data_IF_978607976490
#
_entry.id   IF_978607976490
#
_cell.length_a   1.000
_cell.length_b   1.000
_cell.length_c   1.000
_cell.angle_alpha   90.00
_cell.angle_beta   90.00
_cell.angle_gamma   90.00
#
_symmetry.space_group_name_H-M   'P 1'
#
loop_
_entity.id
_entity.type
_entity.pdbx_description
1 polymer ?
#
# COMPACT_ATOMS: atom_id res chain seq x y z
N UNK A 1 18.25 24.42 -11.15
CA UNK A 1 18.18 25.75 -11.72
C UNK A 1 16.99 26.47 -10.72
N UNK A 2 16.04 25.67 -10.55
CA UNK A 2 14.85 26.80 -9.67
C UNK A 2 15.06 27.00 -8.25
N UNK A 3 15.79 25.66 -7.62
CA UNK A 3 16.43 25.75 -6.57
C UNK A 3 16.91 27.70 -5.35
N UNK A 4 17.70 28.19 -6.96
CA UNK A 4 18.27 29.46 -6.25
C UNK A 4 17.39 30.91 -6.42
N UNK A 5 15.92 30.38 -7.08
CA UNK A 5 15.26 31.44 -6.75
C UNK A 5 14.19 31.25 -5.81
N UNK A 6 14.18 30.16 -4.62
CA UNK A 6 13.49 29.60 -3.63
C UNK A 6 14.03 29.99 -2.33
N UNK A 7 13.14 30.89 -1.50
CA UNK A 7 14.27 31.12 -0.03
C UNK A 7 14.16 30.01 0.83
N UNK A 8 15.48 30.01 1.70
CA UNK A 8 15.66 28.84 2.08
C UNK A 8 14.83 28.55 3.20
N UNK A 9 13.88 29.14 3.82
CA UNK A 9 12.70 29.27 4.61
C UNK A 9 11.59 28.15 3.91
N UNK A 10 11.53 28.39 2.54
CA UNK A 10 10.43 27.24 1.62
C UNK A 10 10.82 26.49 1.15
N UNK A 11 12.24 26.57 1.36
CA UNK A 11 13.22 24.94 0.58
C UNK A 11 13.17 24.44 1.51
N UNK A 12 12.90 24.79 3.09
CA UNK A 12 13.37 23.57 4.19
C UNK A 12 11.87 23.11 4.41
N UNK A 13 10.96 23.91 4.30
CA UNK A 13 9.43 23.34 4.30
C UNK A 13 9.49 22.21 3.69
N UNK A 14 9.64 22.42 2.11
CA UNK A 14 9.92 21.84 0.82
C UNK A 14 10.00 20.34 1.34
N UNK A 15 11.49 20.42 1.74
CA UNK A 15 12.29 19.18 2.13
C UNK A 15 11.74 18.65 3.15
N UNK A 16 11.00 19.00 4.24
CA UNK A 16 10.09 18.82 5.40
C UNK A 16 9.24 17.91 5.09
N UNK A 17 8.24 18.53 3.50
CA UNK A 17 6.74 18.07 3.14
C UNK A 17 7.39 16.43 2.50
N UNK A 18 7.93 16.59 1.49
CA UNK A 18 8.75 15.79 0.59
C UNK A 18 8.64 14.25 1.09
N UNK A 19 9.37 14.16 2.96
CA UNK A 19 9.53 12.89 3.51
C UNK A 19 8.51 12.65 4.11
N UNK A 20 7.31 13.58 4.14
CA UNK A 20 5.45 13.11 4.39
C UNK A 20 4.95 12.36 3.24
N UNK A 21 5.14 12.73 2.25
CA UNK A 21 4.65 12.35 0.79
C UNK A 21 4.17 10.40 1.16
N UNK A 22 2.94 10.40 0.51
CA UNK A 22 2.43 9.01 0.91
C UNK A 22 2.16 8.68 -1.00
N UNK A 23 2.68 7.30 -0.86
CA UNK A 23 2.38 6.64 -2.26
C UNK A 23 0.97 6.57 -2.52
N UNK A 24 0.63 7.47 -3.81
CA UNK A 24 -0.69 6.93 -4.26
C UNK A 24 -0.80 5.53 -5.71
N UNK A 25 -1.83 5.41 -6.05
CA UNK A 25 -2.19 4.69 -6.71
C UNK A 25 -1.41 4.70 -8.13
N UNK A 26 -1.22 5.86 -8.65
CA UNK A 26 -0.13 5.82 -9.71
C UNK A 26 0.65 7.01 -9.37
N UNK A 27 1.84 6.71 -9.77
CA UNK A 27 3.24 7.87 -9.48
C UNK A 27 3.41 8.19 -11.12
N UNK A 28 3.87 9.64 -10.79
CA UNK A 28 4.41 10.26 -12.01
C UNK A 28 5.73 10.84 -11.58
N UNK A 29 6.45 10.30 -12.72
CA UNK A 29 7.94 11.22 -12.14
C UNK A 29 8.42 12.92 -12.59
N UNK A 30 8.93 13.39 -11.55
CA UNK A 30 8.52 14.84 -12.24
C UNK A 30 9.41 15.28 -13.39
N UNK A 31 8.81 16.25 -14.03
CA UNK A 31 9.34 16.94 -15.29
C UNK A 31 10.68 17.56 -14.93
N UNK A 32 10.59 18.13 -13.88
CA UNK A 32 11.69 18.76 -13.30
C UNK A 32 12.66 18.16 -12.21
N UNK A 33 13.79 17.42 -12.20
CA UNK A 33 14.55 16.47 -11.07
C UNK A 33 15.59 17.02 -11.02
N UNK A 34 16.79 16.79 -9.91
CA UNK A 34 17.56 17.14 -9.82
C UNK A 34 19.07 15.91 -10.44
N UNK A 35 18.17 14.67 -10.64
CA UNK A 35 18.80 13.38 -10.92
C UNK A 35 19.32 12.30 -10.45
N UNK A 36 19.27 12.54 -8.96
CA UNK A 36 19.29 11.87 -7.60
C UNK A 36 17.74 10.79 -7.68
N UNK A 37 16.68 11.12 -8.19
CA UNK A 37 15.58 10.39 -8.04
C UNK A 37 15.38 8.99 -8.35
N UNK A 38 16.82 8.19 -9.54
CA UNK A 38 16.79 7.42 -9.90
C UNK A 38 18.13 6.59 -9.06
N UNK A 39 19.06 6.99 -8.70
CA UNK A 39 19.60 6.69 -7.52
C UNK A 39 18.79 6.41 -6.46
N UNK A 40 18.04 7.02 -5.55
CA UNK A 40 17.40 7.23 -4.87
C UNK A 40 16.59 5.85 -4.97
N UNK A 41 15.51 6.05 -5.93
CA UNK A 41 15.02 4.61 -6.07
C UNK A 41 15.57 3.39 -6.05
N UNK A 42 16.79 3.35 -6.90
CA UNK A 42 17.32 2.36 -6.97
C UNK A 42 17.60 1.64 -5.57
N UNK A 43 18.64 2.27 -4.98
CA UNK A 43 19.20 2.21 -3.86
C UNK A 43 18.06 1.99 -2.32
N UNK A 44 17.33 2.68 -2.25
CA UNK A 44 16.23 2.04 -1.64
C UNK A 44 15.57 0.91 -1.77
N UNK A 45 15.26 -0.25 -2.84
CA UNK A 45 15.19 -1.61 -2.85
C UNK A 45 13.91 -1.04 -3.03
N UNK A 46 12.75 -0.33 -3.26
CA UNK A 46 11.89 -0.56 -3.53
C UNK A 46 11.21 -1.33 -4.95
N UNK A 47 12.34 -0.65 -6.14
CA UNK A 47 12.37 -1.30 -7.16
C UNK A 47 13.15 -2.74 -7.23
N UNK A 48 12.52 -3.61 -8.08
CA UNK A 48 13.04 -4.92 -8.68
C UNK A 48 14.42 -4.60 -9.99
N UNK A 49 15.61 -4.71 -9.56
CA UNK A 49 16.70 -4.80 -10.53
C UNK A 49 16.80 -6.14 -10.97
N UNK A 50 17.41 -6.11 -12.47
CA UNK A 50 17.86 -7.53 -13.08
C UNK A 50 19.10 -7.76 -11.93
N UNK A 51 19.66 -9.21 -12.04
CA UNK A 51 20.64 -9.37 -11.21
C UNK A 51 21.88 -9.76 -12.15
N UNK A 52 21.35 -10.03 -13.32
CA UNK A 52 21.90 -10.76 -14.20
C UNK A 52 21.51 -10.17 -15.59
N UNK A 53 22.17 -10.21 -16.58
CA UNK A 53 21.97 -10.29 -18.03
C UNK A 53 20.98 -11.08 -18.35
N UNK A 54 19.87 -11.14 -19.49
CA UNK A 54 19.52 -11.90 -19.96
C UNK A 54 18.00 -11.40 -20.99
N UNK A 55 16.99 -12.25 -20.77
CA UNK A 55 15.73 -12.17 -21.52
C UNK A 55 15.22 -12.82 -21.56
N UNK A 56 13.74 -11.52 -20.78
CA UNK A 56 12.79 -12.00 -20.45
C UNK A 56 11.71 -12.94 -21.13
N UNK A 57 11.51 -14.22 -20.40
CA UNK A 57 10.67 -15.47 -20.91
C UNK A 57 9.53 -15.12 -20.38
N UNK A 58 9.03 -15.19 -19.17
CA UNK A 58 7.37 -15.09 -18.89
C UNK A 58 7.58 -13.72 -17.87
N UNK A 59 6.14 -13.26 -17.88
CA UNK A 59 5.97 -12.49 -17.01
C UNK A 59 4.62 -12.47 -17.15
N UNK A 60 4.29 -12.34 -15.15
CA UNK A 60 2.81 -11.96 -14.54
C UNK A 60 2.67 -11.36 -13.59
N UNK A 61 1.85 -10.67 -13.25
CA UNK A 61 1.64 -9.74 -11.81
C UNK A 61 2.17 -10.16 -10.81
N UNK A 62 2.78 -11.20 -10.72
CA UNK A 62 3.51 -11.53 -9.31
C UNK A 62 4.77 -11.97 -9.08
N UNK A 63 5.51 -12.55 -10.46
CA UNK A 63 6.59 -12.57 -10.86
C UNK A 63 6.73 -12.31 -12.30
N UNK A 64 8.55 -12.22 -12.54
CA UNK A 64 8.94 -11.97 -13.61
C UNK A 64 10.37 -13.39 -13.93
N UNK A 65 10.46 -13.91 -14.80
CA UNK A 65 10.96 -14.93 -15.41
C UNK A 65 12.15 -14.40 -16.25
N UNK A 66 13.11 -14.40 -16.06
CA UNK A 66 14.40 -14.03 -16.62
C UNK A 66 15.18 -15.06 -17.38
N UNK A 67 15.83 -15.33 -18.39
CA UNK A 67 16.55 -16.13 -19.07
C UNK A 67 17.87 -15.43 -19.07
N UNK A 68 18.78 -16.13 -18.26
CA UNK A 68 20.37 -15.85 -17.85
C UNK A 68 20.87 -15.98 -19.19
N UNK A 69 21.72 -15.04 -19.87
CA UNK A 69 22.98 -14.91 -20.74
C UNK A 69 23.69 -15.87 -20.86
N UNK A 70 24.58 -17.07 -21.13
CA UNK A 70 25.22 -17.82 -21.03
C UNK A 70 26.41 -17.72 -20.61
N UNK A 71 26.98 -16.36 -21.34
CA UNK A 71 28.02 -15.78 -20.65
C UNK A 71 28.34 -15.48 -18.95
N UNK A 72 26.70 -14.81 -18.34
CA UNK A 72 26.48 -15.06 -17.47
C UNK A 72 26.48 -16.23 -16.01
N UNK A 73 25.94 -17.43 -16.88
CA UNK A 73 25.96 -18.41 -15.90
C UNK A 73 27.18 -19.36 -15.36
N UNK A 74 27.60 -19.53 -14.07
CA UNK A 74 28.39 -19.75 -13.49
C UNK A 74 28.66 -21.44 -13.55
N UNK A 75 29.48 -22.01 -13.09
CA UNK A 75 30.26 -23.23 -13.70
C UNK A 75 28.90 -23.91 -12.94
N UNK A 76 28.46 -24.95 -14.06
CA UNK A 76 28.00 -26.10 -14.19
C UNK A 76 26.30 -26.32 -13.43
N UNK A 77 26.22 -25.69 -11.77
CA UNK A 77 25.13 -26.01 -10.87
C UNK A 77 24.19 -24.80 -11.05
N UNK A 78 24.36 -23.95 -12.29
CA UNK A 78 23.62 -23.05 -11.88
C UNK A 78 22.35 -22.99 -13.21
N UNK A 79 21.47 -23.02 -12.72
CA UNK A 79 19.78 -23.19 -13.73
C UNK A 79 20.06 -22.08 -14.63
N UNK A 80 20.86 -21.18 -14.55
CA UNK A 80 20.43 -20.29 -15.79
C UNK A 80 19.15 -19.48 -15.71
N UNK A 81 18.65 -19.57 -14.92
CA UNK A 81 17.40 -18.66 -15.20
C UNK A 81 17.31 -18.05 -13.69
N UNK A 82 16.68 -16.60 -13.41
CA UNK A 82 16.29 -15.43 -12.21
C UNK A 82 14.74 -15.48 -12.36
N UNK A 83 14.24 -15.92 -11.17
CA UNK A 83 13.25 -15.86 -11.02
C UNK A 83 12.94 -14.72 -9.84
N UNK A 84 12.21 -13.42 -10.36
CA UNK A 84 11.98 -12.27 -9.69
C UNK A 84 10.18 -12.53 -8.80
N UNK A 85 10.08 -12.62 -7.97
CA UNK A 85 8.21 -12.71 -7.19
C UNK A 85 8.46 -11.28 -6.63
N UNK A 86 7.73 -10.28 -7.20
CA UNK A 86 6.74 -9.04 -7.23
C UNK A 86 5.87 -9.21 -5.70
N UNK A 87 6.42 -8.08 -4.79
CA UNK A 87 5.14 -7.98 -3.83
C UNK A 87 4.34 -7.37 -4.03
N UNK A 88 3.00 -7.58 -3.66
CA UNK A 88 1.80 -7.04 -4.10
C UNK A 88 0.78 -6.85 -2.99
N UNK A 89 0.39 -5.75 -2.93
CA UNK A 89 -0.41 -5.32 -1.79
C UNK A 89 -0.17 -5.39 -0.92
N UNK A 90 1.10 -5.47 0.30
CA UNK A 90 1.47 -5.73 1.30
C UNK A 90 1.85 -4.37 2.20
N UNK A 91 1.13 -4.49 3.43
CA UNK A 91 1.27 -3.40 3.97
C UNK A 91 2.44 -2.92 4.84
N UNK A 92 2.73 -1.62 4.98
CA UNK A 92 4.07 -1.34 5.29
C UNK A 92 4.10 -0.93 6.33
N UNK A 93 5.32 -0.36 7.10
CA UNK A 93 5.32 0.14 8.74
C UNK A 93 4.29 1.33 9.14
N UNK A 94 3.99 2.65 8.14
CA UNK A 94 2.87 3.32 7.97
C UNK A 94 1.98 3.07 7.16
N UNK A 95 0.90 1.73 7.26
CA UNK A 95 0.13 1.42 6.86
C UNK A 95 -0.38 1.86 5.25
N UNK A 96 0.84 1.74 4.60
CA UNK A 96 1.02 1.96 3.01
C UNK A 96 1.02 1.12 2.61
N UNK A 97 0.26 1.34 1.49
CA UNK A 97 0.18 -0.01 0.06
C UNK A 97 1.60 -0.23 -0.41
N UNK A 98 1.99 -1.27 -0.36
CA UNK A 98 3.38 -1.99 -1.14
C UNK A 98 2.86 -2.59 -1.68
N UNK A 99 3.51 -1.80 -3.40
CA UNK A 99 2.92 -2.85 -4.54
C UNK A 99 3.84 -2.45 -5.30
N UNK A 100 4.23 -3.58 -6.15
CA UNK A 100 5.58 -3.91 -7.51
C UNK A 100 4.48 -4.41 -8.96
N UNK A 101 5.19 -2.94 -9.80
CA UNK A 101 4.62 -3.62 -11.05
C UNK A 101 5.62 -3.68 -12.25
N UNK A 102 5.48 -4.63 -13.27
CA UNK A 102 6.83 -5.16 -14.31
C UNK A 102 6.50 -4.08 -14.76
N UNK A 103 7.60 -3.42 -15.37
CA UNK A 103 7.79 -2.62 -16.65
C UNK A 103 8.21 -3.43 -17.93
N UNK A 104 8.63 -4.49 -18.24
CA UNK A 104 9.28 -5.01 -18.91
C UNK A 104 8.14 -5.91 -19.91
N UNK A 105 8.74 -6.34 -21.03
CA UNK A 105 7.82 -6.93 -21.69
C UNK A 105 8.22 -8.36 -22.23
N UNK A 106 7.81 -9.52 -22.28
CA UNK A 106 8.09 -10.63 -22.55
C UNK A 106 8.93 -10.85 -24.17
N UNK A 107 10.17 -11.08 -24.17
CA UNK A 107 10.95 -10.84 -25.05
C UNK A 107 12.07 -9.62 -25.09
N UNK A 108 11.83 -9.02 -24.35
CA UNK A 108 12.64 -7.84 -23.41
C UNK A 108 14.31 -8.54 -23.23
N UNK A 109 15.47 -7.82 -24.16
CA UNK A 109 17.07 -8.01 -23.49
C UNK A 109 16.97 -7.23 -22.04
N UNK A 110 17.67 -7.33 -21.11
CA UNK A 110 17.72 -6.80 -20.00
C UNK A 110 18.99 -7.03 -19.57
N UNK A 111 20.02 -6.00 -19.20
CA UNK A 111 21.24 -5.76 -18.70
C UNK A 111 21.39 -6.13 -17.13
N UNK A 112 22.90 -6.28 -16.31
CA UNK A 112 22.41 -6.14 -14.88
C UNK A 112 22.25 -4.89 -14.49
N UNK A 113 21.32 -5.12 -13.72
CA UNK A 113 21.18 -3.18 -13.04
C UNK A 113 19.95 -2.51 -13.64
N UNK A 114 19.66 -3.32 -14.74
CA UNK A 114 18.37 -2.54 -15.42
C UNK A 114 16.86 -2.58 -14.39
N UNK A 115 16.11 -1.52 -14.89
CA UNK A 115 15.32 -2.28 -13.46
C UNK A 115 13.72 -2.63 -14.58
N UNK A 116 13.48 -4.15 -13.81
CA UNK A 116 12.47 -4.65 -14.22
C UNK A 116 11.06 -4.62 -13.64
N UNK A 117 11.49 -4.08 -12.85
CA UNK A 117 9.67 -3.17 -11.84
C UNK A 117 9.51 -2.31 -11.03
N UNK A 118 8.81 -1.49 -11.00
CA UNK A 118 8.23 -0.44 -9.81
C UNK A 118 7.93 -0.38 -8.81
N UNK A 119 8.61 -0.18 -7.83
CA UNK A 119 7.63 -0.01 -6.35
C UNK A 119 6.63 0.97 -6.30
N UNK A 120 6.66 1.12 -4.86
CA UNK A 120 5.61 2.50 -4.37
C UNK A 120 6.14 3.88 -4.43
N UNK A 121 6.01 5.22 -5.17
CA UNK A 121 6.46 6.28 -5.19
C UNK A 121 7.58 6.20 -6.02
N UNK A 122 7.17 5.68 -7.48
CA UNK A 122 8.43 5.00 -8.06
C UNK A 122 7.55 4.98 -9.54
N UNK A 123 8.44 5.75 -10.70
CA UNK A 123 7.63 5.60 -12.02
C UNK A 123 8.91 5.44 -13.32
N UNK A 124 8.82 4.32 -13.71
CA UNK A 124 10.60 3.89 -14.79
C UNK A 124 11.59 3.97 -14.27
N UNK A 125 11.32 3.48 -13.13
CA UNK A 125 12.65 3.46 -12.10
C UNK A 125 13.29 4.47 -11.42
N UNK A 126 12.32 5.48 -11.45
CA UNK A 126 12.89 6.86 -10.95
C UNK A 126 11.62 6.82 -9.78
N UNK A 127 12.33 8.40 -8.78
CA UNK A 127 11.63 8.59 -7.18
C UNK A 127 10.57 9.32 -8.16
N UNK A 128 9.24 8.72 -7.88
CA UNK A 128 7.72 9.52 -8.38
C UNK A 128 7.05 9.87 -6.83
N UNK A 129 6.39 11.20 -6.33
CA UNK A 129 6.48 10.94 -4.83
C UNK A 129 4.86 11.59 -5.07
N UNK A 130 4.06 12.05 -6.34
CA UNK A 130 3.28 12.35 -6.50
C UNK A 130 2.81 12.28 -7.84
N UNK A 131 1.82 13.37 -8.66
CA UNK A 131 1.59 14.04 -10.29
C UNK A 131 1.94 15.35 -10.12
N UNK A 132 1.81 15.26 -11.32
CA UNK A 132 2.67 16.46 -12.38
C UNK A 132 0.67 16.82 -12.56
N UNK A 133 0.73 18.06 -11.96
CA UNK A 133 -0.86 19.32 -11.87
C UNK A 133 -0.47 20.45 -13.08
N UNK A 134 -1.21 20.80 -13.78
CA UNK A 134 -1.52 21.68 -14.59
C UNK A 134 -2.13 22.91 -13.17
N UNK A 135 -0.94 24.26 -12.87
CA UNK A 135 -1.03 25.12 -11.93
C UNK A 135 -1.30 26.71 -12.72
N UNK A 136 -2.58 27.14 -12.06
CA UNK A 136 -2.48 28.22 -12.23
C UNK A 136 -2.16 29.42 -11.32
N UNK A 137 -1.31 30.53 -11.35
CA UNK A 137 -1.38 31.34 -10.64
C UNK A 137 -2.06 32.72 -10.83
N UNK A 138 -3.35 32.95 -9.73
CA UNK A 138 -3.85 33.86 -9.94
C UNK A 138 -5.39 33.68 -9.07
N UNK A 139 -5.37 35.38 -9.08
CA UNK A 139 -6.64 35.35 -7.46
C UNK A 139 -7.98 34.89 -8.43
N UNK A 140 -8.76 34.21 -7.42
CA UNK A 140 -10.16 33.36 -8.36
C UNK A 140 -11.18 33.70 -7.12
N UNK A 141 -12.08 34.38 -7.28
CA UNK A 141 -13.23 34.89 -6.54
C UNK A 141 -13.05 35.09 -4.95
N UNK A 142 -11.61 35.37 -4.40
CA UNK A 142 -11.69 34.89 -3.09
C UNK A 142 -11.24 33.46 -2.07
N UNK A 143 -11.67 32.48 -3.40
CA UNK A 143 -11.49 30.89 -2.70
C UNK A 143 -10.09 30.26 -2.56
N UNK A 144 -8.95 31.38 -3.18
CA UNK A 144 -7.41 31.02 -2.88
C UNK A 144 -7.45 32.02 -1.90
N UNK A 145 -7.64 32.87 -0.97
CA UNK A 145 -7.68 33.41 0.19
C UNK A 145 -6.13 32.96 0.69
N UNK A 146 -4.97 33.46 1.10
CA UNK A 146 -3.80 33.10 1.62
C UNK A 146 -3.35 31.72 0.90
N UNK A 147 -3.46 30.64 2.18
CA UNK A 147 -3.50 29.06 1.30
C UNK A 147 -3.74 28.28 1.09
N UNK A 148 -5.10 28.40 0.84
CA UNK A 148 -6.33 28.37 0.41
C UNK A 148 -5.85 27.78 -1.46
N UNK A 149 -6.64 26.32 -1.90
CA UNK A 149 -6.33 26.15 -3.08
C UNK A 149 -7.61 25.56 -3.90
N UNK A 150 -7.61 25.55 -4.69
CA UNK A 150 -8.48 25.64 -5.53
C UNK A 150 -8.27 23.91 -6.64
N UNK A 151 -9.06 22.96 -6.41
CA UNK A 151 -8.97 21.92 -7.15
C UNK A 151 -10.07 22.15 -8.32
N UNK A 152 -9.75 21.09 -9.73
CA UNK A 152 -10.50 20.61 -10.37
C UNK A 152 -11.28 19.30 -9.96
N UNK A 153 -12.38 19.41 -10.41
CA UNK A 153 -13.28 17.88 -9.82
C UNK A 153 -12.33 16.82 -10.61
N UNK A 154 -11.71 17.22 -11.43
CA UNK A 154 -10.87 16.00 -12.56
C UNK A 154 -10.26 15.37 -11.75
N UNK A 155 -9.16 15.79 -10.83
CA UNK A 155 -8.66 15.26 -9.72
C UNK A 155 -8.64 14.14 -9.00
N UNK A 156 -10.36 14.35 -8.62
CA UNK A 156 -11.05 12.70 -8.31
C UNK A 156 -11.32 12.42 -8.87
N UNK A 157 -12.42 12.57 -10.32
CA UNK A 157 -12.48 11.56 -11.12
C UNK A 157 -11.28 10.76 -11.54
N UNK A 158 -10.15 11.75 -11.61
CA UNK A 158 -8.94 10.50 -12.48
C UNK A 158 -8.45 10.09 -11.23
N UNK A 159 -8.40 10.06 -10.22
CA UNK A 159 -7.97 9.18 -8.79
C UNK A 159 -6.27 9.97 -8.70
N UNK A 160 -5.84 11.32 -9.32
CA UNK A 160 -4.83 11.30 -9.75
C UNK A 160 -4.45 11.48 -7.87
N UNK A 161 -4.19 11.88 -6.85
CA UNK A 161 -4.38 11.66 -5.26
C UNK A 161 -4.42 10.31 -4.65
N UNK A 162 -4.94 9.71 -5.24
CA UNK A 162 -6.15 8.52 -4.43
C UNK A 162 -5.17 7.70 -3.83
N UNK A 163 -5.13 7.05 -2.52
CA UNK A 163 -4.35 6.53 -1.92
C UNK A 163 -4.97 5.09 -1.18
N UNK A 164 -3.97 4.21 -1.10
CA UNK A 164 -4.62 2.55 -0.47
C UNK A 164 -3.74 2.56 0.64
N UNK A 165 -4.86 2.48 1.93
CA UNK A 165 -4.21 2.46 3.49
C UNK A 165 -4.78 0.83 3.52
N UNK A 166 -3.64 0.13 3.95
CA UNK A 166 -3.81 -1.46 4.96
C UNK A 166 -3.69 -1.29 5.88
N UNK A 167 -4.79 -1.77 6.74
CA UNK A 167 -4.81 -1.44 8.59
C UNK A 167 -4.94 -3.28 8.96
N UNK A 168 -4.12 -3.33 9.70
CA UNK A 168 -4.31 -5.03 10.73
C UNK A 168 -4.44 -4.76 12.12
N UNK A 169 -5.77 -5.60 11.71
CA UNK A 169 -6.43 -5.36 13.55
C UNK A 169 -5.90 -6.75 14.31
N UNK A 170 -5.94 -6.68 15.22
CA UNK A 170 -5.46 -7.93 15.88
C UNK A 170 -6.56 -8.29 16.97
N UNK A 171 -7.25 -9.14 17.20
CA UNK A 171 -7.84 -9.79 18.03
C UNK A 171 -7.82 -10.77 18.60
N UNK A 172 -7.55 -11.35 20.07
CA UNK A 172 -7.09 -12.32 20.77
C UNK A 172 -7.79 -12.78 21.88
N UNK A 173 -8.32 -13.89 21.69
CA UNK A 173 -9.14 -14.61 22.31
C UNK A 173 -8.02 -15.35 23.28
N UNK A 174 -8.79 -14.86 25.49
CA UNK A 174 -7.78 -15.21 26.19
C UNK A 174 -8.25 -16.16 27.27
N UNK A 175 -7.37 -16.81 27.81
CA UNK A 175 -8.41 -17.73 28.87
C UNK A 175 -8.52 -16.70 30.01
N UNK A 176 -9.71 -17.25 30.59
CA UNK A 176 -10.03 -15.96 31.84
C UNK A 176 -10.32 -17.09 33.09
N UNK A 177 -10.67 -16.55 34.00
CA UNK A 177 -10.67 -17.26 35.43
C UNK A 177 -11.92 -18.13 35.53
N UNK A 178 -13.09 -17.32 34.72
CA UNK A 178 -14.28 -17.98 34.30
C UNK A 178 -14.76 -18.69 33.24
N UNK A 179 -13.80 -19.07 32.37
CA UNK A 179 -13.32 -20.06 31.09
C UNK A 179 -12.86 -19.23 30.23
N UNK A 180 -12.48 -20.06 28.84
CA UNK A 180 -11.59 -19.39 28.25
C UNK A 180 -12.89 -18.25 27.18
N UNK A 181 -12.33 -16.93 26.56
CA UNK A 181 -12.62 -16.77 25.97
C UNK A 181 -13.02 -16.97 23.95
N UNK A 182 -13.86 -17.51 23.48
CA UNK A 182 -14.09 -18.14 21.97
C UNK A 182 -14.36 -16.60 21.25
N UNK A 183 -13.69 -17.05 19.98
CA UNK A 183 -14.21 -16.23 18.84
C UNK A 183 -15.23 -16.95 17.87
N UNK A 184 -16.52 -16.31 17.98
CA UNK A 184 -17.70 -17.23 17.31
C UNK A 184 -18.50 -16.09 16.38
N UNK A 185 -19.22 -16.42 15.62
CA UNK A 185 -20.12 -15.93 15.08
C UNK A 185 -21.55 -15.67 15.69
N UNK A 186 -21.46 -16.71 16.62
CA UNK A 186 -22.87 -16.73 17.30
C UNK A 186 -22.62 -15.46 18.72
N UNK A 187 -22.96 -14.51 18.51
CA UNK A 187 -22.93 -13.40 19.75
C UNK A 187 -24.56 -13.45 19.79
N UNK A 188 -24.56 -13.27 21.39
CA UNK A 188 -25.69 -13.15 21.85
C UNK A 188 -26.51 -11.47 21.72
N UNK A 189 -27.79 -11.06 21.33
CA UNK A 189 -27.88 -9.62 21.79
C UNK A 189 -27.72 -8.79 20.73
N UNK A 190 -26.94 -9.23 19.51
CA UNK A 190 -27.01 -8.69 18.12
C UNK A 190 -27.56 -9.17 17.46
N UNK A 191 -28.21 -8.28 16.19
CA UNK A 191 -28.82 -8.74 15.05
C UNK A 191 -28.36 -9.42 13.95
N UNK A 192 -29.43 -10.39 13.73
CA UNK A 192 -28.30 -11.03 12.25
C UNK A 192 -28.08 -10.12 11.01
N UNK A 193 -28.89 -9.09 10.77
CA UNK A 193 -27.91 -8.27 9.93
C UNK A 193 -26.54 -7.94 10.26
N UNK A 194 -26.33 -7.55 11.60
CA UNK A 194 -25.28 -6.83 12.26
C UNK A 194 -23.78 -8.24 12.05
N UNK A 195 -24.26 -8.96 12.21
CA UNK A 195 -23.67 -10.67 11.73
C UNK A 195 -22.99 -10.88 10.46
N UNK A 196 -23.78 -10.36 9.09
CA UNK A 196 -24.11 -11.44 7.67
C UNK A 196 -22.59 -10.93 7.10
N UNK A 197 -21.75 -10.22 8.03
CA UNK A 197 -20.13 -10.08 7.21
C UNK A 197 -19.08 -11.16 7.97
N UNK A 198 -19.98 -11.87 8.98
CA UNK A 198 -18.76 -12.58 9.56
C UNK A 198 -19.05 -14.08 9.00
N UNK A 199 -18.23 -14.61 8.86
CA UNK A 199 -18.09 -16.25 8.16
C UNK A 199 -18.36 -17.40 9.86
N UNK A 200 -18.49 -18.28 9.21
CA UNK A 200 -18.54 -19.53 10.36
C UNK A 200 -17.84 -19.58 11.52
N UNK A 201 -16.56 -19.21 11.37
CA UNK A 201 -15.31 -18.93 12.42
C UNK A 201 -15.35 -17.43 13.04
N UNK A 202 -16.59 -16.69 13.07
CA UNK A 202 -16.67 -15.34 13.32
C UNK A 202 -15.64 -14.37 13.16
N UNK A 203 -15.29 -14.75 12.00
CA UNK A 203 -14.51 -13.04 11.20
C UNK A 203 -14.78 -12.88 10.31
N UNK A 204 -14.51 -11.91 10.13
CA UNK A 204 -15.16 -11.25 8.85
C UNK A 204 -14.51 -11.99 7.27
N UNK A 205 -15.77 -12.21 6.50
CA UNK A 205 -15.29 -13.01 5.13
C UNK A 205 -13.69 -12.18 4.19
N UNK A 206 -13.40 -12.85 3.14
CA UNK A 206 -12.60 -12.20 2.97
C UNK A 206 -13.10 -12.11 1.73
N UNK A 207 -13.39 -9.97 1.31
CA UNK A 207 -14.19 -9.59 0.19
C UNK A 207 -14.86 -8.51 0.36
N UNK A 208 -15.17 -8.89 2.10
CA UNK A 208 -16.71 -8.12 2.34
C UNK A 208 -16.43 -6.73 2.31
N UNK A 209 -17.42 -5.51 2.46
CA UNK A 209 -17.12 -4.64 2.35
C UNK A 209 -17.27 -3.81 4.00
N UNK A 210 -16.81 -3.18 4.46
CA UNK A 210 -16.67 -2.96 5.97
C UNK A 210 -16.78 -1.48 6.27
N UNK A 211 -18.09 -1.51 6.82
CA UNK A 211 -18.22 0.33 7.22
C UNK A 211 -17.71 0.46 8.88
N UNK A 212 -17.94 2.10 9.13
CA UNK A 212 -17.00 2.23 10.28
C UNK A 212 -18.79 1.82 11.32
N UNK A 213 -18.73 1.06 12.38
CA UNK A 213 -19.61 0.31 13.32
C UNK A 213 -19.68 -0.97 13.22
N UNK A 214 -19.27 -1.27 11.72
CA UNK A 214 -19.21 -2.80 11.17
C UNK A 214 -18.60 -3.97 12.36
N UNK A 215 -19.31 -4.95 12.77
CA UNK A 215 -18.63 -6.14 13.28
C UNK A 215 -17.26 -6.71 12.52
N UNK A 216 -16.06 -6.72 12.52
CA UNK A 216 -15.39 -7.53 12.09
C UNK A 216 -14.79 -8.85 12.57
N UNK A 217 -14.82 -8.94 13.63
CA UNK A 217 -14.77 -10.22 15.14
C UNK A 217 -15.43 -10.39 16.25
N UNK A 218 -16.17 -11.47 15.73
CA UNK A 218 -17.20 -11.74 16.83
C UNK A 218 -16.45 -12.43 18.00
N UNK A 219 -16.25 -12.35 19.14
CA UNK A 219 -15.92 -13.00 20.32
C UNK A 219 -16.64 -12.49 21.75
N UNK A 220 -16.84 -13.86 22.05
CA UNK A 220 -17.83 -14.16 23.56
C UNK A 220 -16.95 -14.42 24.75
N UNK A 221 -16.83 -13.59 25.79
CA UNK A 221 -16.39 -13.54 26.82
C UNK A 221 -17.27 -14.25 28.02
N UNK A 222 -16.45 -15.33 28.74
CA UNK A 222 -17.81 -15.32 30.06
C UNK A 222 -17.83 -14.73 30.96
N UNK A 223 -19.30 -14.70 31.31
CA UNK A 223 -19.10 -13.45 32.52
C UNK A 223 -19.99 -14.16 33.80
N UNK A 224 -19.22 -14.24 35.05
CA UNK A 224 -19.89 -14.88 36.43
C UNK A 224 -21.03 -13.91 36.64
N UNK A 225 -21.75 -14.95 36.95
CA UNK A 225 -23.08 -14.14 37.41
C UNK A 225 -23.14 -13.15 38.58
N UNK A 226 -21.85 -12.85 39.35
CA UNK A 226 -22.41 -11.29 39.77
C UNK A 226 -21.68 -10.48 39.00
N UNK A 227 -21.74 -10.45 37.51
CA UNK A 227 -21.44 -9.84 36.87
C UNK A 227 -22.47 -9.53 35.47
N UNK A 228 -23.40 -10.23 35.35
CA UNK A 228 -24.51 -9.94 35.26
C UNK A 228 -25.59 -8.96 35.64
N UNK A 229 -25.92 -8.72 34.67
CA UNK A 229 -27.22 -6.80 34.74
C UNK A 229 -28.39 -7.55 35.25
N UNK A 230 -29.54 -7.25 36.21
CA UNK A 230 -30.68 -7.92 36.31
C UNK A 230 -31.41 -8.39 35.72
N UNK A 231 -31.07 -7.49 33.35
CA UNK A 231 -31.93 -8.07 32.56
C UNK A 231 -31.29 -9.00 32.31
N UNK A 232 -29.92 -9.17 32.18
CA UNK A 232 -29.14 -10.67 31.80
C UNK A 232 -29.55 -11.82 32.72
N UNK A 233 -29.53 -11.72 33.86
CA UNK A 233 -30.13 -12.63 34.83
C UNK A 233 -31.65 -13.12 34.72
N UNK A 234 -32.56 -12.33 34.32
CA UNK A 234 -33.74 -12.19 33.52
C UNK A 234 -34.00 -13.20 32.75
N UNK A 235 -32.89 -12.74 31.24
CA UNK A 235 -32.69 -13.62 30.08
C UNK A 235 -32.11 -15.23 30.85
N UNK A 236 -31.53 -15.40 31.70
CA UNK A 236 -31.35 -16.72 32.02
C UNK A 236 -32.36 -17.59 32.53
N UNK A 237 -32.68 -17.08 33.02
CA UNK A 237 -33.78 -17.62 33.65
C UNK A 237 -35.33 -18.08 32.90
#
# INVERSE_FOLDING_TARGET
>A
PFLEHDDANRALMGANMQRQAVPTLRAQKPLVGTGIERAVARDSGVTVNARRGGVIEQIDAARIVVKVNEAEIGDGTDAGVDIYNLIKYTRSNQNTCINQTPLVNVGDVVARGDVLADGPSTDMGELALGQNMLVAFMPWNGYNFEDSILLSERVVEEDRYTTIHIEELTCVARDTKLGPEEISADIPNVSENALNRLDESGVVYIGAEVRAGDIMVGKVTPKGESQLTPEEKLLRA
#
